data_IF_046754800613
#
_entry.id   IF_046754800613
#
_cell.length_a   1.000
_cell.length_b   1.000
_cell.length_c   1.000
_cell.angle_alpha   90.00
_cell.angle_beta   90.00
_cell.angle_gamma   90.00
#
_symmetry.space_group_name_H-M   'P 1'
#
loop_
_entity.id
_entity.type
_entity.pdbx_description
1 polymer ?
#
# COMPACT_ATOMS: atom_id res chain seq x y z
N UNK A 1 -11.66 -10.51 13.79
CA UNK A 1 -11.93 -11.18 12.44
C UNK A 1 -10.84 -11.93 12.58
N UNK A 2 -11.45 -13.55 11.87
CA UNK A 2 -10.41 -14.32 11.30
C UNK A 2 -9.82 -14.36 10.34
N UNK A 3 -8.18 -14.14 9.67
CA UNK A 3 -7.38 -14.30 8.71
C UNK A 3 -8.64 -14.57 7.15
N UNK A 4 -8.30 -13.98 6.39
CA UNK A 4 -9.15 -14.42 5.01
C UNK A 4 -8.04 -15.36 4.38
N UNK A 5 -8.33 -16.52 3.58
CA UNK A 5 -7.17 -17.23 2.97
C UNK A 5 -6.66 -16.54 1.78
N UNK A 6 -5.88 -16.60 1.54
CA UNK A 6 -5.41 -15.73 0.34
C UNK A 6 -5.84 -17.04 -1.24
N UNK A 7 -5.93 -17.50 -1.09
CA UNK A 7 -7.02 -18.08 -2.48
C UNK A 7 -8.25 -17.40 -2.65
N UNK A 8 -9.11 -17.64 -1.44
CA UNK A 8 -10.07 -16.49 -1.84
C UNK A 8 -10.00 -15.45 -2.05
N UNK A 9 -9.39 -14.56 -1.55
CA UNK A 9 -8.78 -13.12 -1.79
C UNK A 9 -8.57 -13.21 -3.31
N UNK A 10 -7.59 -13.97 -3.94
CA UNK A 10 -7.27 -14.01 -5.32
C UNK A 10 -8.66 -14.37 -6.51
N UNK A 11 -9.61 -15.66 -6.06
CA UNK A 11 -10.39 -15.86 -6.59
C UNK A 11 -11.52 -14.65 -6.33
N UNK A 12 -11.88 -14.08 -5.72
CA UNK A 12 -12.29 -12.45 -5.73
C UNK A 12 -12.19 -11.80 -6.71
N UNK A 13 -10.62 -10.82 -6.71
CA UNK A 13 -9.83 -10.12 -7.52
C UNK A 13 -9.83 -10.56 -8.71
N UNK A 14 -9.53 -11.74 -9.28
CA UNK A 14 -9.80 -12.11 -10.35
C UNK A 14 -11.44 -11.97 -11.21
N UNK A 15 -12.31 -12.19 -10.20
CA UNK A 15 -13.47 -12.66 -10.86
C UNK A 15 -13.75 -10.56 -10.87
N UNK A 16 -13.16 -9.75 -10.52
CA UNK A 16 -13.27 -8.37 -10.82
C UNK A 16 -12.60 -8.28 -11.98
N UNK A 17 -11.76 -8.07 -12.38
CA UNK A 17 -10.69 -8.41 -13.26
C UNK A 17 -11.67 -8.82 -14.99
N UNK A 18 -12.44 -9.88 -14.21
CA UNK A 18 -13.00 -10.66 -15.06
C UNK A 18 -14.07 -10.12 -15.61
N UNK A 19 -14.70 -9.22 -14.84
CA UNK A 19 -15.78 -8.34 -14.79
C UNK A 19 -15.58 -6.94 -15.80
N UNK A 20 -14.02 -6.47 -15.79
CA UNK A 20 -13.83 -5.33 -16.08
C UNK A 20 -14.13 -4.41 -15.15
N UNK A 21 -14.01 -4.62 -13.54
CA UNK A 21 -14.29 -3.65 -12.48
C UNK A 21 -12.70 -3.84 -11.74
N UNK A 22 -12.69 -2.26 -11.90
CA UNK A 22 -11.11 -2.22 -10.88
C UNK A 22 -10.71 -2.51 -9.59
N UNK A 23 -9.79 -3.11 -9.34
CA UNK A 23 -9.72 -3.26 -7.96
C UNK A 23 -9.54 -2.37 -7.30
N UNK A 24 -9.85 -1.76 -5.79
CA UNK A 24 -9.27 -0.92 -5.12
C UNK A 24 -8.96 -1.13 -3.82
N UNK A 25 -8.17 -0.89 -3.05
CA UNK A 25 -6.98 -0.94 -2.03
C UNK A 25 -6.64 0.49 -1.45
N UNK A 26 -6.54 0.13 -0.03
CA UNK A 26 -6.45 1.45 1.02
C UNK A 26 -5.98 1.50 2.03
N UNK A 27 -4.52 1.91 2.33
CA UNK A 27 -4.47 2.65 3.35
C UNK A 27 -4.83 2.88 4.27
N UNK A 28 -5.25 2.39 5.72
CA UNK A 28 -6.11 2.84 6.46
C UNK A 28 -5.09 3.09 7.78
N UNK A 29 -5.26 4.41 8.64
CA UNK A 29 -4.20 4.76 9.62
C UNK A 29 -5.17 4.81 11.70
N UNK A 30 -6.50 4.68 10.90
CA UNK A 30 -7.04 4.44 12.00
C UNK A 30 -8.21 3.11 12.14
N UNK A 31 -9.15 2.55 13.22
CA UNK A 31 -9.74 1.77 12.81
C UNK A 31 -11.34 2.54 12.22
N UNK A 32 -11.27 3.67 11.86
CA UNK A 32 -12.48 4.87 11.73
C UNK A 32 -12.32 4.67 10.28
N UNK A 33 -11.04 4.75 9.96
CA UNK A 33 -10.81 4.35 8.07
C UNK A 33 -11.29 3.79 7.94
N UNK A 34 -10.44 2.19 7.76
CA UNK A 34 -10.83 0.92 7.75
C UNK A 34 -12.04 0.69 7.85
N UNK A 35 -13.00 1.18 8.56
CA UNK A 35 -14.58 1.15 8.83
C UNK A 35 -14.86 1.39 7.89
N UNK A 36 -15.01 3.12 7.34
CA UNK A 36 -15.11 3.87 6.46
C UNK A 36 -14.79 3.19 5.08
N UNK A 37 -13.94 2.78 4.82
CA UNK A 37 -12.88 1.92 3.47
C UNK A 37 -13.50 1.08 3.31
N UNK A 38 -13.84 -0.02 4.21
CA UNK A 38 -14.95 -1.15 4.12
C UNK A 38 -16.52 -0.58 3.74
N UNK A 39 -17.04 -0.04 4.36
CA UNK A 39 -18.48 0.33 4.02
C UNK A 39 -18.20 1.06 2.65
N UNK A 40 -17.40 1.85 2.02
CA UNK A 40 -17.39 2.10 1.26
C UNK A 40 -16.92 1.17 -0.35
N UNK A 41 -16.60 -0.44 0.31
CA UNK A 41 -16.88 -1.60 -0.73
C UNK A 41 -15.09 -1.59 -1.27
N UNK A 42 -13.83 -1.61 -0.30
CA UNK A 42 -12.92 -1.85 -0.63
C UNK A 42 -12.54 -3.23 -0.85
N UNK A 43 -11.68 -3.52 -1.35
CA UNK A 43 -11.18 -4.94 -1.87
C UNK A 43 -10.22 -5.14 -0.89
N UNK A 44 -9.23 -4.42 -0.43
CA UNK A 44 -8.23 -4.80 0.58
C UNK A 44 -7.91 -3.26 0.98
N UNK A 45 -7.23 -3.60 2.52
CA UNK A 45 -6.81 -2.83 3.43
C UNK A 45 -5.57 -2.95 3.25
N UNK A 46 -5.01 -2.07 3.80
CA UNK A 46 -3.22 -1.97 4.40
C UNK A 46 -3.32 -0.97 5.35
N UNK A 47 -3.34 -1.49 6.51
CA UNK A 47 -1.89 -0.77 7.76
C UNK A 47 -0.77 -0.71 8.23
N UNK A 48 0.05 0.31 8.07
CA UNK A 48 1.26 0.64 8.43
C UNK A 48 1.65 2.04 8.86
N UNK A 49 2.79 1.85 9.60
CA UNK A 49 3.01 2.82 10.52
C UNK A 49 2.90 4.41 10.21
N UNK A 50 2.97 4.59 8.70
CA UNK A 50 3.18 6.10 8.39
C UNK A 50 1.70 6.44 7.91
N UNK A 51 0.50 5.44 8.10
CA UNK A 51 -0.87 5.12 8.53
C UNK A 51 -1.43 6.19 9.26
N UNK A 52 -0.76 5.93 10.81
CA UNK A 52 -0.58 6.89 11.84
C UNK A 52 -0.21 7.41 11.84
N UNK A 53 0.89 7.74 11.21
CA UNK A 53 1.43 9.46 11.29
C UNK A 53 0.62 10.19 10.67
N UNK A 54 -0.01 9.78 9.25
CA UNK A 54 -0.83 10.81 8.59
C UNK A 54 -2.17 11.04 9.28
N UNK A 55 -2.55 10.20 9.95
CA UNK A 55 -3.88 10.62 10.79
C UNK A 55 -3.64 11.15 11.90
N UNK A 56 -2.07 11.28 12.47
CA UNK A 56 -1.77 12.57 13.69
C UNK A 56 -1.01 13.59 12.76
N UNK A 57 -1.37 13.70 11.49
CA UNK A 57 -1.33 15.28 10.38
C UNK A 57 0.40 15.44 10.47
N UNK A 58 0.88 14.29 9.75
CA UNK A 58 2.27 14.42 9.41
C UNK A 58 2.47 13.58 7.93
N UNK A 59 3.60 13.92 7.08
CA UNK A 59 3.27 13.72 5.99
C UNK A 59 4.07 12.19 5.95
N UNK A 60 3.36 11.27 4.67
CA UNK A 60 4.05 9.99 4.91
C UNK A 60 5.26 9.41 5.08
N UNK A 61 6.40 10.38 4.83
CA UNK A 61 7.48 10.11 5.06
C UNK A 61 8.21 9.48 6.43
N UNK A 62 7.21 10.14 7.18
CA UNK A 62 7.58 9.75 8.21
C UNK A 62 7.97 8.60 9.32
N UNK A 63 7.12 7.88 8.11
CA UNK A 63 7.15 6.10 8.24
C UNK A 63 8.13 5.65 7.74
N UNK A 64 9.30 6.18 7.23
CA UNK A 64 10.75 6.33 6.95
C UNK A 64 11.63 6.22 7.94
N UNK A 65 11.45 7.45 8.97
CA UNK A 65 12.23 7.70 9.55
C UNK A 65 12.39 7.24 10.78
N UNK A 66 13.58 7.57 11.74
CA UNK A 66 13.10 6.63 13.09
C UNK A 66 12.76 7.47 14.40
N UNK A 67 11.01 7.27 14.48
CA UNK A 67 10.28 7.72 15.07
C UNK A 67 9.49 6.91 15.77
N UNK A 68 9.86 5.64 15.62
CA UNK A 68 9.36 4.31 16.27
C UNK A 68 9.63 3.08 15.51
N UNK A 69 9.31 2.31 16.27
CA UNK A 69 9.42 0.74 15.15
C UNK A 69 8.21 0.75 14.81
N UNK A 70 8.56 0.31 13.06
CA UNK A 70 7.51 0.44 12.36
C UNK A 70 6.57 -1.15 12.06
N UNK A 71 7.77 -1.92 12.49
CA UNK A 71 6.79 -3.53 12.82
C UNK A 71 6.01 -3.83 14.12
N UNK A 72 6.61 -2.87 14.78
CA UNK A 72 5.78 -3.22 16.12
C UNK A 72 4.58 -1.76 16.15
N UNK A 73 4.57 -0.81 15.90
CA UNK A 73 3.79 0.24 15.37
C UNK A 73 2.38 -0.63 14.72
N UNK A 74 3.03 -1.48 13.69
CA UNK A 74 1.99 -2.35 12.79
C UNK A 74 1.08 -3.33 13.68
N UNK A 75 1.73 -3.71 14.55
CA UNK A 75 1.29 -4.99 15.71
C UNK A 75 -0.10 -4.34 16.28
N UNK A 76 0.65 -3.06 16.80
CA UNK A 76 -0.55 -2.26 17.91
C UNK A 76 -1.60 -1.68 17.04
N UNK A 77 -1.13 -1.73 15.51
CA UNK A 77 -2.33 -0.77 14.95
C UNK A 77 -3.54 -2.04 14.34
N UNK A 78 -3.09 -3.14 14.64
CA UNK A 78 -3.75 -4.45 14.49
C UNK A 78 -5.44 -4.63 15.85
N UNK A 79 -4.56 -4.15 16.65
CA UNK A 79 -5.79 -4.27 18.10
C UNK A 79 -6.66 -3.62 17.66
N UNK A 80 -6.42 -2.00 16.82
CA UNK A 80 -7.77 -0.97 16.52
C UNK A 80 -8.70 -1.58 15.51
N UNK A 81 -7.87 -1.65 14.55
CA UNK A 81 -8.45 -2.18 13.05
C UNK A 81 -8.76 -3.41 12.44
N UNK A 82 -8.22 -4.34 13.48
CA UNK A 82 -8.95 -5.78 12.60
C UNK A 82 -10.21 -5.82 13.60
N UNK A 83 -10.58 -5.42 14.94
CA UNK A 83 -11.95 -6.14 15.36
C UNK A 83 -13.00 -4.80 14.63
N UNK A 84 -12.42 -3.91 14.15
CA UNK A 84 -14.07 -3.39 13.41
C UNK A 84 -14.09 -3.96 11.98
N UNK A 85 -13.16 -4.43 11.20
CA UNK A 85 -13.32 -4.92 9.65
C UNK A 85 -13.67 -6.13 9.67
N UNK A 86 -14.78 -6.04 9.07
CA UNK A 86 -15.53 -7.40 9.39
C UNK A 86 -15.38 -8.93 7.93
N UNK A 87 -15.07 -7.74 6.51
CA UNK A 87 -15.39 -8.57 5.32
C UNK A 87 -14.40 -8.66 4.41
N UNK A 88 -13.34 -7.85 4.67
CA UNK A 88 -12.10 -7.20 3.85
C UNK A 88 -11.03 -7.74 4.38
N UNK A 89 -10.07 -8.05 3.51
CA UNK A 89 -8.41 -8.39 3.96
C UNK A 89 -8.00 -7.63 4.68
N UNK A 90 -7.43 -7.17 5.59
CA UNK A 90 -6.54 -6.64 5.88
C UNK A 90 -5.15 -6.99 6.06
N UNK A 91 -3.81 -6.43 5.38
CA UNK A 91 -2.94 -6.29 5.22
C UNK A 91 -1.73 -5.53 6.51
N UNK A 92 -0.61 -6.25 6.65
CA UNK A 92 0.18 -5.24 7.39
C UNK A 92 1.58 -4.71 6.60
N UNK A 93 1.99 -3.98 6.33
CA UNK A 93 2.74 -2.86 5.88
C UNK A 93 4.41 -3.24 7.20
N UNK A 94 5.20 -3.86 6.14
CA UNK A 94 6.55 -5.20 7.10
C UNK A 94 7.76 -3.82 6.65
N UNK A 95 8.48 -3.23 7.36
CA UNK A 95 9.75 -3.34 7.24
C UNK A 95 10.56 -4.84 7.09
N UNK A 96 11.14 -4.86 6.03
CA UNK A 96 11.85 -6.17 5.66
C UNK A 96 13.00 -5.76 5.85
N UNK A 97 13.80 -4.30 6.51
CA UNK A 97 15.07 -4.18 6.36
C UNK A 97 15.57 -4.02 7.54
N UNK A 98 14.35 -4.40 8.93
CA UNK A 98 14.61 -4.07 10.08
C UNK A 98 15.81 -5.13 10.96
N UNK A 99 16.58 -4.73 11.00
CA UNK A 99 17.63 -5.62 11.23
C UNK A 99 17.49 -6.87 12.60
N UNK A 100 16.72 -6.57 13.57
CA UNK A 100 16.42 -6.85 14.83
C UNK A 100 14.53 -7.72 14.49
N UNK A 101 14.47 -7.75 13.20
CA UNK A 101 13.22 -8.78 12.75
C UNK A 101 13.88 -10.37 12.97
N UNK A 102 13.21 -11.32 13.42
CA UNK A 102 13.32 -12.70 12.86
C UNK A 102 11.81 -12.59 12.15
N UNK A 103 11.98 -12.82 10.94
CA UNK A 103 11.18 -12.87 9.33
C UNK A 103 10.32 -13.99 10.00
N UNK A 104 10.34 -14.62 9.57
CA UNK A 104 9.45 -16.30 10.14
C UNK A 104 8.76 -15.96 11.47
N UNK A 105 9.36 -15.59 12.46
CA UNK A 105 8.78 -15.58 14.16
C UNK A 105 7.93 -14.21 13.57
N UNK A 106 8.19 -13.44 12.72
CA UNK A 106 7.52 -12.14 12.77
C UNK A 106 5.91 -12.32 11.76
N UNK A 107 6.09 -13.23 11.02
CA UNK A 107 4.96 -13.28 9.93
C UNK A 107 4.21 -14.12 10.57
N UNK A 108 4.39 -14.93 11.33
CA UNK A 108 3.65 -16.09 12.34
C UNK A 108 2.68 -15.51 12.80
N UNK A 109 3.62 -14.48 13.78
CA UNK A 109 2.93 -13.62 15.05
C UNK A 109 1.38 -12.51 13.85
N UNK A 110 2.09 -12.03 12.60
CA UNK A 110 0.74 -11.57 12.04
C UNK A 110 -0.04 -12.21 11.78
N UNK A 111 -0.17 -13.93 11.00
CA UNK A 111 -0.56 -14.59 11.23
C UNK A 111 -1.75 -14.67 12.23
N UNK A 112 -1.39 -14.93 13.95
CA UNK A 112 -1.63 -14.81 14.86
C UNK A 112 -2.81 -13.98 15.31
N UNK A 113 -2.31 -12.66 15.05
CA UNK A 113 -2.41 -11.41 15.12
C UNK A 113 -4.17 -11.38 13.91
N UNK A 114 -4.15 -12.32 12.66
CA UNK A 114 -5.62 -12.35 11.79
C UNK A 114 -5.05 -11.42 10.69
N UNK A 115 -3.71 -10.97 10.49
CA UNK A 115 -3.70 -10.42 9.06
C UNK A 115 -3.67 -11.41 8.06
N UNK A 116 -4.01 -10.99 7.16
CA UNK A 116 -4.14 -11.60 5.55
C UNK A 116 -3.19 -12.02 4.21
N UNK A 117 -2.18 -10.77 4.54
CA UNK A 117 -0.95 -10.68 3.88
C UNK A 117 -0.17 -9.67 4.38
N UNK A 118 0.33 -9.25 3.52
CA UNK A 118 2.13 -8.29 3.67
C UNK A 118 2.02 -7.26 2.59
N UNK A 119 2.64 -6.14 3.01
CA UNK A 119 3.38 -4.79 1.85
C UNK A 119 4.67 -4.71 2.68
N UNK A 120 5.19 -4.27 1.50
CA UNK A 120 6.92 -4.06 2.38
C UNK A 120 6.93 -2.46 2.22
N UNK A 121 6.23 -1.79 3.56
CA UNK A 121 6.44 -0.69 3.35
C UNK A 121 6.20 -0.25 5.21
N UNK A 122 7.30 0.75 5.48
CA UNK A 122 8.40 0.83 4.90
C UNK A 122 9.08 0.50 4.03
N UNK A 123 9.72 0.97 2.93
CA UNK A 123 10.69 0.57 1.92
C UNK A 123 11.55 1.02 1.73
N UNK A 124 13.03 0.68 1.26
CA UNK A 124 14.16 1.01 1.19
C UNK A 124 13.69 2.09 -0.85
N UNK A 125 12.95 1.25 -1.20
CA UNK A 125 12.53 1.74 -2.74
C UNK A 125 12.03 3.32 -2.90
N UNK A 126 11.57 3.66 -1.75
CA UNK A 126 11.46 5.37 -2.14
C UNK A 126 13.04 6.39 -1.69
N UNK A 127 13.93 5.47 -1.75
CA UNK A 127 15.66 6.58 -1.07
C UNK A 127 15.86 6.28 -2.39
N UNK A 128 16.66 7.29 -3.02
CA UNK A 128 17.19 7.30 -3.94
C UNK A 128 19.14 7.82 -3.68
N UNK A 129 19.60 8.17 -4.94
CA UNK A 129 20.99 9.16 -4.79
C UNK A 129 21.48 8.18 -4.03
N UNK A 130 22.94 8.82 -3.57
CA UNK A 130 24.03 7.98 -2.96
C UNK A 130 23.18 7.21 -1.27
N UNK A 131 22.57 7.99 -1.16
CA UNK A 131 21.97 7.27 0.64
C UNK A 131 21.28 5.74 0.17
N UNK A 132 20.22 5.61 -1.15
CA UNK A 132 20.74 4.63 -1.38
C UNK A 132 21.36 3.25 -1.48
N UNK A 133 22.56 3.69 -2.42
CA UNK A 133 23.73 3.19 -2.77
C UNK A 133 24.22 2.66 -1.79
N UNK A 134 24.05 3.00 -0.29
CA UNK A 134 24.74 3.14 0.50
C UNK A 134 24.32 2.19 1.73
N UNK A 135 23.13 1.94 1.23
CA UNK A 135 21.93 0.96 2.00
C UNK A 135 22.30 -0.26 1.69
N UNK A 136 22.55 -0.67 -0.08
CA UNK A 136 22.47 -1.90 -0.47
C UNK A 136 23.75 -2.05 -0.61
N UNK A 137 25.14 -1.31 -0.53
CA UNK A 137 26.28 -1.69 0.13
C UNK A 137 26.77 -2.17 1.87
N UNK A 138 26.11 -1.67 2.62
CA UNK A 138 25.60 -2.12 3.74
C UNK A 138 25.00 -2.98 4.01
N UNK A 139 24.11 -4.01 3.17
CA UNK A 139 22.99 -5.33 3.33
C UNK A 139 21.90 -4.65 4.03
N UNK A 140 21.38 -3.13 3.76
CA UNK A 140 20.16 -2.94 4.20
C UNK A 140 19.20 -2.23 2.81
N UNK A 141 19.92 -3.43 1.48
CA UNK A 141 18.94 -3.21 0.60
C UNK A 141 17.55 -3.21 0.47
N UNK A 142 16.84 -3.44 -0.97
CA UNK A 142 15.60 -4.02 -1.64
C UNK A 142 15.36 -5.45 -1.42
N UNK A 143 16.74 -6.02 -1.63
CA UNK A 143 16.95 -7.34 -1.69
C UNK A 143 16.08 -8.20 -0.66
N UNK A 144 16.22 -7.37 0.82
CA UNK A 144 15.54 -8.02 1.88
C UNK A 144 14.27 -7.56 2.01
N UNK A 145 13.36 -6.69 1.51
CA UNK A 145 12.03 -6.69 1.11
C UNK A 145 11.49 -8.03 -0.19
N UNK A 146 12.69 -7.82 -1.10
CA UNK A 146 12.20 -9.25 -1.78
C UNK A 146 11.97 -10.69 -1.09
N UNK A 147 13.39 -11.06 -0.13
CA UNK A 147 13.26 -12.15 0.29
C UNK A 147 11.82 -12.30 1.53
N UNK A 148 12.10 -11.32 2.64
CA UNK A 148 10.61 -11.11 3.35
C UNK A 148 9.34 -11.39 2.16
N UNK A 149 8.77 -11.23 0.80
CA UNK A 149 7.77 -11.22 0.03
C UNK A 149 7.79 -13.19 -0.29
N UNK A 150 9.37 -13.02 -0.72
CA UNK A 150 9.33 -15.01 -0.99
C UNK A 150 8.95 -15.89 0.60
N UNK A 151 9.15 -15.34 1.38
CA UNK A 151 8.81 -16.30 2.70
C UNK A 151 7.18 -15.79 3.32
N UNK A 152 6.81 -14.61 2.75
CA UNK A 152 5.31 -14.39 3.24
C UNK A 152 4.26 -14.99 2.45
N UNK A 153 5.09 -15.06 0.77
CA UNK A 153 4.55 -16.28 0.16
C UNK A 153 4.47 -17.93 0.37
N UNK A 154 5.10 -18.05 1.05
CA UNK A 154 5.29 -19.54 1.06
C UNK A 154 4.47 -19.76 2.10
N UNK A 155 4.53 -18.69 3.41
CA UNK A 155 3.22 -18.95 4.90
C UNK A 155 1.88 -18.68 3.96
N UNK A 156 1.61 -18.89 2.96
CA UNK A 156 0.19 -18.66 1.95
C UNK A 156 -0.56 -17.41 2.81
N UNK A 157 0.33 -15.84 3.36
CA UNK A 157 0.02 -14.94 3.22
C UNK A 157 0.24 -14.15 1.67
N UNK A 158 -0.95 -13.14 1.44
CA UNK A 158 -0.92 -12.48 0.16
C UNK A 158 -0.29 -11.35 0.13
N UNK A 159 0.77 -11.48 -0.86
CA UNK A 159 1.54 -10.31 -1.21
C UNK A 159 1.07 -9.09 -2.08
N UNK A 160 1.28 -8.15 -1.57
CA UNK A 160 1.36 -7.01 -2.68
C UNK A 160 2.26 -6.06 -2.90
N UNK A 161 4.19 -5.93 -2.85
CA UNK A 161 4.91 -5.20 -2.71
C UNK A 161 4.94 -4.04 -3.90
N UNK A 162 5.10 -2.91 -3.38
CA UNK A 162 5.50 -1.69 -4.01
C UNK A 162 6.63 -2.04 -4.44
N UNK A 163 6.49 -1.63 -6.04
CA UNK A 163 7.70 -1.46 -6.89
C UNK A 163 8.16 -0.13 -7.30
N UNK A 164 9.61 -0.09 -7.89
CA UNK A 164 9.62 1.56 -8.34
C UNK A 164 10.96 1.09 -9.68
N UNK A 165 10.77 0.18 -10.57
CA UNK A 165 11.41 0.00 -11.53
C UNK A 165 11.02 -1.10 -12.20
N UNK A 166 11.34 -1.54 -13.49
CA UNK A 166 11.37 -2.94 -14.13
C UNK A 166 11.92 -4.19 -13.67
N UNK A 167 12.97 -3.65 -12.54
CA UNK A 167 14.11 -4.85 -11.83
C UNK A 167 13.27 -5.20 -10.97
N UNK A 168 12.89 -4.21 -10.03
CA UNK A 168 11.94 -4.46 -9.14
C UNK A 168 10.64 -5.17 -9.60
N UNK A 169 9.78 -5.02 -10.11
CA UNK A 169 9.21 -5.47 -10.41
C UNK A 169 9.21 -7.14 -11.12
N UNK A 170 10.02 -7.25 -11.85
CA UNK A 170 10.52 -8.95 -12.17
C UNK A 170 10.93 -9.57 -10.70
N UNK A 171 11.83 -8.45 -9.84
CA UNK A 171 12.43 -9.55 -8.36
C UNK A 171 11.45 -9.84 -7.33
N UNK A 172 9.95 -8.44 -7.43
CA UNK A 172 9.00 -9.37 -6.50
C UNK A 172 7.95 -10.26 -7.30
N UNK A 173 8.05 -10.38 -8.64
CA UNK A 173 7.01 -11.40 -9.05
C UNK A 173 8.22 -12.80 -9.13
N UNK A 174 9.16 -12.79 -9.06
CA UNK A 174 10.38 -14.10 -8.90
C UNK A 174 10.10 -14.57 -7.09
N UNK A 175 10.19 -13.53 -6.47
CA UNK A 175 9.96 -13.91 -5.34
C UNK A 175 7.93 -14.40 -4.87
N UNK A 176 7.33 -14.76 -5.95
CA UNK A 176 6.08 -14.77 -6.02
C UNK A 176 5.20 -14.07 -5.35
N UNK A 177 5.23 -12.46 -5.68
CA UNK A 177 4.23 -11.81 -5.38
C UNK A 177 3.07 -11.61 -6.14
N UNK A 178 1.43 -11.69 -5.70
CA UNK A 178 0.25 -11.74 -5.73
C UNK A 178 0.27 -10.64 -6.82
N UNK A 179 0.49 -9.46 -6.14
CA UNK A 179 0.19 -8.54 -6.69
C UNK A 179 1.06 -7.48 -6.69
N UNK A 180 2.13 -6.58 -7.85
CA UNK A 180 2.81 -5.63 -7.60
C UNK A 180 2.11 -4.06 -8.04
N UNK A 181 2.55 -3.47 -6.75
CA UNK A 181 2.20 -2.02 -6.71
C UNK A 181 3.18 -1.15 -7.24
N UNK A 182 2.27 -0.53 -8.48
CA UNK A 182 3.59 0.57 -9.17
C UNK A 182 3.63 1.53 -8.80
N UNK A 183 4.65 1.99 -8.10
CA UNK A 183 4.91 3.88 -6.96
C UNK A 183 5.39 4.19 -8.04
N UNK A 184 4.51 5.34 -7.97
CA UNK A 184 4.55 7.03 -8.37
C UNK A 184 4.87 7.81 -7.82
N UNK A 185 5.60 7.43 -6.59
CA UNK A 185 5.88 8.97 -6.12
C UNK A 185 4.85 8.95 -4.77
N UNK A 186 4.90 10.07 -3.96
CA UNK A 186 4.08 10.32 -3.20
C UNK A 186 2.89 10.56 -3.65
N UNK A 187 2.20 10.81 -2.43
CA UNK A 187 0.52 11.71 -3.10
C UNK A 187 0.40 12.94 -2.97
N UNK A 188 0.03 13.64 -3.94
CA UNK A 188 0.31 15.53 -3.73
C UNK A 188 -1.37 15.42 -3.18
N UNK A 189 -1.45 17.26 -2.86
CA UNK A 189 -2.34 17.41 -3.01
C UNK A 189 -3.16 17.97 -1.23
N UNK A 190 -3.63 18.50 -0.94
CA UNK A 190 -4.29 18.29 0.86
C UNK A 190 -3.06 19.14 1.40
N UNK A 191 -3.26 19.50 2.81
CA UNK A 191 -1.99 20.38 3.57
C UNK A 191 -1.02 19.77 3.62
N UNK A 192 -0.54 18.44 3.17
CA UNK A 192 0.99 17.72 3.75
C UNK A 192 1.46 16.61 2.63
N UNK A 193 0.51 17.49 1.15
CA UNK A 193 0.89 16.08 0.21
C UNK A 193 2.12 16.62 -0.43
N UNK A 194 2.81 15.62 -1.44
CA UNK A 194 4.13 16.08 -2.17
C UNK A 194 3.72 17.04 -2.71
N UNK A 195 4.74 18.42 -3.39
CA UNK A 195 4.48 19.34 -4.55
C UNK A 195 5.63 18.54 -5.70
N UNK A 196 6.06 18.18 -5.05
CA UNK A 196 7.22 17.42 -6.58
C UNK A 196 6.44 15.98 -6.89
N UNK A 197 6.21 15.91 -8.40
CA UNK A 197 5.50 14.81 -8.49
C UNK A 197 5.88 14.39 -10.16
N UNK A 198 5.49 13.74 -11.24
CA UNK A 198 4.90 13.32 -12.54
C UNK A 198 3.92 14.27 -12.80
N UNK A 199 3.52 14.19 -13.72
CA UNK A 199 2.51 14.22 -13.90
C UNK A 199 1.50 12.67 -14.71
N UNK A 200 0.39 13.19 -14.78
CA UNK A 200 -0.35 12.00 -14.91
C UNK A 200 -0.21 11.28 -16.21
N UNK A 201 0.16 12.00 -17.27
CA UNK A 201 0.76 11.12 -18.66
C UNK A 201 1.84 10.88 -18.30
N UNK A 202 3.01 11.09 -17.75
CA UNK A 202 4.08 10.87 -17.48
C UNK A 202 3.84 9.26 -16.68
N UNK A 203 3.02 9.10 -15.81
CA UNK A 203 2.75 7.87 -15.00
C UNK A 203 2.30 6.49 -16.15
N UNK A 204 1.95 6.52 -17.17
CA UNK A 204 1.78 5.71 -17.88
C UNK A 204 2.68 4.83 -18.29
N UNK A 205 3.58 5.25 -18.90
CA UNK A 205 5.00 4.23 -19.56
C UNK A 205 5.47 3.40 -18.14
N UNK A 206 5.68 4.25 -17.36
CA UNK A 206 6.46 3.55 -15.98
C UNK A 206 5.07 2.17 -15.64
N UNK A 207 4.23 2.64 -15.32
CA UNK A 207 3.08 1.21 -14.99
C UNK A 207 3.07 0.45 -15.68
N UNK A 208 3.14 0.74 -16.97
CA UNK A 208 2.88 -0.51 -18.47
C UNK A 208 4.32 -1.15 -18.02
N UNK A 209 5.57 -0.66 -17.90
CA UNK A 209 6.29 -1.49 -18.08
C UNK A 209 6.83 -2.03 -16.76
N UNK A 210 6.44 -1.63 -15.57
CA UNK A 210 6.23 -2.14 -14.77
C UNK A 210 5.34 -3.95 -14.87
N UNK A 211 4.01 -3.52 -15.47
CA UNK A 211 3.46 -4.27 -15.76
C UNK A 211 4.00 -5.23 -16.63
N UNK A 212 4.55 -5.08 -17.56
CA UNK A 212 4.93 -6.03 -18.40
C UNK A 212 6.24 -6.84 -17.90
N UNK A 213 7.40 -6.02 -17.22
CA UNK A 213 8.47 -7.09 -16.52
C UNK A 213 7.91 -8.02 -15.58
N UNK A 214 6.73 -7.41 -14.22
CA UNK A 214 5.94 -8.26 -14.04
C UNK A 214 5.64 -9.80 -14.50
N UNK A 215 4.89 -9.32 -15.60
CA UNK A 215 4.01 -10.34 -16.04
C UNK A 215 5.25 -11.32 -17.15
N UNK A 216 6.28 -10.96 -17.74
CA UNK A 216 6.92 -11.46 -18.04
C UNK A 216 7.86 -12.90 -16.88
N UNK A 217 7.72 -12.59 -15.82
CA UNK A 217 8.15 -13.80 -14.91
C UNK A 217 6.58 -14.48 -14.14
N UNK A 218 5.47 -13.35 -14.28
CA UNK A 218 4.52 -14.46 -13.88
C UNK A 218 3.62 -13.57 -14.51
N UNK A 219 2.87 -14.49 -15.57
CA UNK A 219 1.81 -13.88 -16.14
C UNK A 219 0.13 -13.54 -15.26
N UNK A 220 0.04 -14.20 -14.40
CA UNK A 220 -0.83 -14.15 -13.33
C UNK A 220 -0.93 -12.71 -12.28
N UNK A 221 0.30 -12.61 -12.26
CA UNK A 221 0.35 -11.30 -11.29
C UNK A 221 -0.67 -10.56 -11.81
N UNK A 222 -1.00 -9.78 -10.39
CA UNK A 222 -1.89 -8.31 -10.26
C UNK A 222 -1.31 -7.34 -10.17
N UNK A 223 -1.41 -6.56 -11.12
CA UNK A 223 -0.90 -5.01 -11.01
C UNK A 223 -1.66 -3.80 -10.89
N UNK A 224 -1.24 -2.99 -9.70
CA UNK A 224 -2.02 -2.21 -9.78
C UNK A 224 -1.18 -0.68 -9.25
N UNK A 225 -1.77 0.85 -9.80
CA UNK A 225 -0.96 1.29 -9.08
C UNK A 225 -1.29 2.53 -8.28
N UNK A 226 -0.22 3.10 -7.82
CA UNK A 226 -0.03 4.14 -6.45
C UNK A 226 0.46 5.53 -6.73
N UNK A 227 -0.16 6.33 -5.95
CA UNK A 227 1.12 7.28 -5.51
C UNK A 227 1.32 8.58 -6.60
N UNK A 228 2.07 9.57 -6.31
CA UNK A 228 2.20 11.09 -7.43
C UNK A 228 1.01 11.59 -7.56
N UNK A 229 0.65 12.00 -8.65
CA UNK A 229 -0.61 12.80 -9.53
C UNK A 229 -1.89 12.19 -9.44
N UNK A 230 -1.77 10.61 -8.77
CA UNK A 230 -3.11 9.48 -8.73
C UNK A 230 -3.86 9.83 -7.48
N UNK A 231 -4.35 11.08 -7.36
CA UNK A 231 -4.69 11.68 -6.01
C UNK A 231 -6.05 11.30 -5.69
N UNK A 232 -6.96 11.31 -6.77
CA UNK A 232 -8.63 11.42 -7.14
C UNK A 232 -8.97 10.02 -7.65
N UNK A 233 -10.04 9.59 -7.67
CA UNK A 233 -10.79 9.01 -7.95
C UNK A 233 -10.73 8.89 -9.75
N UNK A 234 -11.49 10.24 -10.17
CA UNK A 234 -11.04 10.72 -11.55
C UNK A 234 -9.22 10.96 -12.13
N UNK A 235 -8.44 11.03 -11.46
CA UNK A 235 -7.26 10.74 -11.67
C UNK A 235 -7.04 8.62 -11.64
N UNK A 236 -7.20 8.15 -10.94
CA UNK A 236 -7.39 7.02 -11.07
C UNK A 236 -8.08 6.13 -12.61
N UNK A 237 -8.90 7.23 -12.44
CA UNK A 237 -9.89 6.26 -14.03
C UNK A 237 -9.10 6.87 -14.70
N UNK A 238 -8.38 7.75 -15.38
CA UNK A 238 -7.72 8.80 -16.58
C UNK A 238 -6.91 7.53 -16.47
N UNK A 239 -5.83 7.29 -15.42
CA UNK A 239 -4.84 5.83 -15.32
C UNK A 239 -4.98 5.19 -15.75
N UNK A 240 -6.15 4.14 -15.39
CA UNK A 240 -6.95 2.50 -15.65
C UNK A 240 -7.32 2.75 -17.37
N UNK A 241 -8.04 4.12 -17.74
CA UNK A 241 -8.22 3.76 -19.04
C UNK A 241 -7.43 4.14 -20.34
N UNK A 242 -6.02 4.01 -19.63
CA UNK A 242 -4.37 4.98 -20.47
C UNK A 242 -3.48 3.27 -20.16
N UNK A 243 -3.95 3.00 -19.21
CA UNK A 243 -3.05 1.75 -18.92
C UNK A 243 -3.28 0.76 -19.58
N UNK A 244 -2.35 -0.36 -20.33
CA UNK A 244 -2.75 -1.67 -21.02
C UNK A 244 -2.07 -3.08 -20.06
N UNK A 245 -1.87 -2.97 -18.68
CA UNK A 245 -1.33 -3.28 -17.81
C UNK A 245 -2.11 -3.78 -16.85
N UNK A 246 -2.70 -2.34 -16.34
CA UNK A 246 -3.13 -2.22 -14.41
C UNK A 246 -4.57 -2.64 -14.64
N UNK A 247 -4.42 -3.48 -13.35
CA UNK A 247 -6.06 -3.83 -12.62
C UNK A 247 -6.44 -3.09 -12.02
N UNK A 248 -6.03 -1.97 -11.04
CA UNK A 248 -6.66 -1.40 -10.63
C UNK A 248 -5.76 -0.13 -9.53
N UNK A 249 -6.13 0.55 -8.44
CA UNK A 249 -5.71 1.86 -8.21
C UNK A 249 -5.47 0.99 -6.31
N UNK A 250 -4.32 1.34 -5.89
CA UNK A 250 -4.35 1.15 -4.46
C UNK A 250 -3.45 3.02 -3.64
N UNK A 251 -4.71 3.41 -3.19
CA UNK A 251 -4.50 4.17 -2.31
C UNK A 251 -4.01 4.40 -1.12
N UNK A 252 -3.81 5.55 -0.80
CA UNK A 252 -3.45 5.78 0.61
C UNK A 252 -3.88 7.37 1.32
N UNK A 253 -2.97 8.15 1.17
CA UNK A 253 -3.23 9.78 1.48
C UNK A 253 -4.77 9.69 0.81
N UNK A 254 -4.71 9.27 -0.26
CA UNK A 254 -5.56 9.79 -1.37
C UNK A 254 -7.27 8.70 -0.48
N UNK A 255 -7.33 8.06 0.06
CA UNK A 255 -8.13 7.10 0.89
C UNK A 255 -8.78 7.96 2.22
N UNK A 256 -7.74 8.18 2.60
CA UNK A 256 -7.99 8.44 4.12
C UNK A 256 -7.89 9.86 4.36
N UNK A 257 -6.38 10.61 4.20
CA UNK A 257 -6.49 11.40 4.56
C UNK A 257 -7.16 12.99 4.07
N UNK A 258 -6.79 12.77 2.84
CA UNK A 258 -7.45 14.11 2.24
C UNK A 258 -8.89 14.01 1.87
N UNK A 259 -9.88 13.03 1.97
CA UNK A 259 -11.21 13.24 2.42
C UNK A 259 -11.52 13.67 3.52
N UNK A 260 -10.55 12.81 4.97
CA UNK A 260 -10.35 13.98 6.23
C UNK A 260 -10.50 14.98 5.94
N UNK A 261 -9.31 15.15 5.66
CA UNK A 261 -9.40 16.90 5.54
C UNK A 261 -10.28 17.48 5.31
N UNK A 262 -10.37 17.60 4.01
CA UNK A 262 -12.10 18.04 3.54
C UNK A 262 -13.31 18.38 4.18
N UNK A 263 -14.09 17.09 4.51
CA UNK A 263 -14.82 16.58 5.61
C UNK A 263 -14.95 17.41 6.93
N UNK A 264 -13.68 17.41 7.63
CA UNK A 264 -13.62 18.09 8.88
C UNK A 264 -13.58 19.44 8.57
N UNK A 265 -12.72 20.05 7.90
CA UNK A 265 -12.60 21.32 7.81
C UNK A 265 -14.05 21.94 6.79
N UNK A 266 -14.80 21.71 6.59
CA UNK A 266 -15.99 22.23 5.67
C UNK A 266 -16.85 21.85 7.05
N UNK A 267 -17.08 20.90 7.69
CA UNK A 267 -17.82 20.69 8.38
C UNK A 267 -18.01 21.60 9.57
N UNK A 268 -16.72 21.65 10.27
CA UNK A 268 -16.50 22.65 11.12
C UNK A 268 -16.66 24.23 10.58
N UNK A 269 -16.23 24.53 9.32
CA UNK A 269 -16.60 25.63 8.80
C UNK A 269 -18.07 26.30 9.33
N UNK A 270 -18.86 25.24 8.18
CA UNK A 270 -20.88 25.28 8.64
C UNK A 270 -20.80 25.60 9.99
N UNK A 271 -20.28 25.04 10.71
CA UNK A 271 -20.56 25.05 12.69
C UNK A 271 -20.45 26.57 13.17
N UNK A 272 -19.02 27.05 12.86
CA UNK A 272 -18.59 28.40 12.96
C UNK A 272 -19.57 29.59 12.60
N UNK A 273 -20.03 29.16 11.36
CA UNK A 273 -20.90 30.46 10.40
C UNK A 273 -22.30 30.71 11.41
N UNK A 274 -22.77 29.57 12.17
CA UNK A 274 -23.99 29.51 12.56
C UNK A 274 -24.29 31.08 13.27
N UNK A 275 -25.94 31.57 13.17
CA UNK A 275 -26.19 32.80 13.79
C UNK A 275 -26.95 32.22 14.67
N UNK A 276 -27.21 32.75 16.06
CA UNK A 276 -27.79 33.46 17.08
C UNK A 276 -29.18 33.60 16.69
#
# INVERSE_FOLDING_TARGET
>A
MPRIARATILERLRAKIAAGTPIVGGGAGTGLSAKCEEAGGIDLIVIYNSGRYRMAGRGSLAGLLAYGNANQIVCEMAHEVLPVVQRTPVLAGVNGTDPFMIADDFLQRLIALGFSGIQNFPTVGLIDGTFRANLEETGMGYGLEVELVARAHALDLLTTPYVFSEANAREMAHAGADIVVAHLGLTTGGAIGAETALTLADCVAPIDAYAAAAKAVNPEVIVLCHGGPIATPADAQWILQRCRGCHGFYGASSMERLPTEVALTETTRRFTQMTR
#
